data_IF_098400184523
#
_entry.id   IF_098400184523
#
_cell.length_a   1.000
_cell.length_b   1.000
_cell.length_c   1.000
_cell.angle_alpha   90.00
_cell.angle_beta   90.00
_cell.angle_gamma   90.00
#
_symmetry.space_group_name_H-M   'P 1'
#
loop_
_entity.id
_entity.type
_entity.pdbx_description
1 polymer ?
#
# COMPACT_ATOMS: atom_id res chain seq x y z
N UNK A 1 20.37 -0.01 -11.69
CA UNK A 1 18.98 0.62 -12.29
C UNK A 1 18.25 0.24 -12.61
N UNK A 2 17.94 -1.24 -13.58
CA UNK A 2 16.53 -2.13 -14.05
C UNK A 2 15.88 -2.58 -12.50
N UNK A 3 16.53 -3.04 -11.90
CA UNK A 3 16.29 -3.33 -9.94
C UNK A 3 15.18 -2.40 -10.24
N UNK A 4 15.31 -1.07 -9.73
CA UNK A 4 14.83 -0.12 -8.67
C UNK A 4 13.63 0.26 -10.00
N UNK A 5 13.57 0.22 -11.22
CA UNK A 5 12.94 0.57 -12.14
C UNK A 5 11.56 -0.11 -11.90
N UNK A 6 11.58 -1.69 -12.16
CA UNK A 6 10.91 -2.82 -11.74
C UNK A 6 10.24 -2.88 -10.09
N UNK A 7 11.14 -3.06 -9.05
CA UNK A 7 10.99 -2.93 -7.67
C UNK A 7 10.03 -1.77 -7.23
N UNK A 8 10.65 -0.42 -7.47
CA UNK A 8 9.87 0.73 -6.73
C UNK A 8 9.33 1.49 -7.92
N UNK A 9 9.61 1.82 -9.09
CA UNK A 9 9.37 3.01 -9.71
C UNK A 9 7.57 2.35 -10.61
N UNK A 10 8.17 1.34 -10.88
CA UNK A 10 7.00 0.33 -11.95
C UNK A 10 5.26 0.50 -10.89
N UNK A 11 5.65 -0.15 -9.94
CA UNK A 11 4.75 -0.33 -8.66
C UNK A 11 4.11 1.02 -8.15
N UNK A 12 5.18 2.12 -8.28
CA UNK A 12 4.48 3.60 -8.06
C UNK A 12 3.64 4.53 -9.13
N UNK A 13 4.53 4.43 -10.26
CA UNK A 13 4.09 4.90 -11.27
C UNK A 13 2.87 4.25 -11.89
N UNK A 14 2.67 2.93 -11.90
CA UNK A 14 1.36 1.97 -12.76
C UNK A 14 0.05 2.38 -12.19
N UNK A 15 0.18 2.86 -10.91
CA UNK A 15 -1.36 3.34 -10.34
C UNK A 15 -1.46 5.01 -11.23
N UNK A 16 -0.62 5.80 -10.83
CA UNK A 16 -0.52 7.28 -11.51
C UNK A 16 -0.76 7.20 -13.40
N UNK A 17 0.10 6.11 -14.08
CA UNK A 17 -0.25 5.99 -15.49
C UNK A 17 -1.39 5.71 -15.74
N UNK A 18 -2.02 5.00 -14.79
CA UNK A 18 -3.46 4.30 -14.50
C UNK A 18 -4.62 5.66 -14.54
N UNK A 19 -4.01 6.30 -13.30
CA UNK A 19 -5.08 7.75 -13.32
C UNK A 19 -4.82 8.70 -14.27
N UNK A 20 -3.86 8.50 -15.08
CA UNK A 20 -3.54 9.41 -16.46
C UNK A 20 -4.30 8.58 -17.43
N UNK A 21 -4.16 7.35 -17.63
CA UNK A 21 -5.06 6.73 -18.68
C UNK A 21 -6.82 6.76 -18.35
N UNK A 22 -6.97 7.31 -17.19
CA UNK A 22 -8.34 7.40 -16.59
C UNK A 22 -8.88 8.85 -16.83
N UNK A 23 -7.95 9.97 -17.35
CA UNK A 23 -8.17 10.92 -17.47
C UNK A 23 -8.52 11.14 -19.12
N UNK A 24 -8.44 9.92 -19.92
CA UNK A 24 -9.01 10.20 -21.24
C UNK A 24 -10.73 9.61 -21.46
N UNK A 25 -11.49 9.22 -20.14
CA UNK A 25 -12.65 8.96 -19.44
C UNK A 25 -13.74 10.50 -19.28
N UNK A 26 -14.74 10.78 -19.45
CA UNK A 26 -15.50 11.88 -18.65
C UNK A 26 -15.75 11.55 -17.55
N UNK A 27 -15.38 11.86 -16.32
CA UNK A 27 -14.82 11.36 -15.03
C UNK A 27 -16.10 12.72 -14.51
N UNK A 28 -17.09 12.20 -14.23
CA UNK A 28 -18.08 13.04 -13.81
C UNK A 28 -18.00 13.17 -11.86
N UNK A 29 -17.01 14.03 -11.16
CA UNK A 29 -17.12 14.37 -10.22
C UNK A 29 -17.04 15.76 -9.87
N UNK A 30 -18.35 16.14 -8.90
CA UNK A 30 -18.53 17.25 -8.16
C UNK A 30 -17.53 17.79 -7.48
N UNK A 31 -17.82 19.17 -7.16
CA UNK A 31 -16.77 19.55 -5.89
C UNK A 31 -17.16 19.01 -4.25
N UNK A 32 -15.92 17.78 -3.98
CA UNK A 32 -15.89 17.97 -2.88
C UNK A 32 -15.28 18.45 -1.79
N UNK A 33 -15.81 18.32 -0.83
CA UNK A 33 -15.73 19.65 0.16
C UNK A 33 -14.53 18.76 1.73
N UNK A 34 -13.54 19.31 1.75
CA UNK A 34 -12.42 19.13 2.08
C UNK A 34 -12.23 18.57 3.52
N UNK A 35 -13.24 17.26 3.84
CA UNK A 35 -12.65 16.56 5.30
C UNK A 35 -11.80 15.94 4.99
N UNK A 36 -10.78 16.16 6.35
CA UNK A 36 -9.62 15.22 6.22
C UNK A 36 -10.08 13.71 6.61
N UNK A 37 -11.41 13.44 7.47
CA UNK A 37 -12.15 11.96 7.52
C UNK A 37 -12.39 11.65 6.36
N UNK A 38 -12.78 12.26 5.47
CA UNK A 38 -12.98 12.22 3.53
C UNK A 38 -12.09 11.07 2.98
N UNK A 39 -11.18 12.28 2.79
CA UNK A 39 -9.78 11.86 2.30
C UNK A 39 -9.17 10.40 3.14
N UNK A 40 -9.10 10.30 4.22
CA UNK A 40 -8.93 9.46 5.21
C UNK A 40 -9.66 7.81 4.80
N UNK A 41 -10.89 8.67 4.72
CA UNK A 41 -11.94 7.00 4.05
C UNK A 41 -12.08 6.79 2.56
N UNK A 42 -11.25 7.59 1.87
CA UNK A 42 -11.30 7.45 0.56
C UNK A 42 -10.32 6.51 0.03
N UNK A 43 -9.42 5.30 1.01
CA UNK A 43 -8.78 4.63 0.50
C UNK A 43 -7.32 5.70 0.72
N UNK A 44 -6.96 7.09 0.92
CA UNK A 44 -5.83 7.31 0.98
C UNK A 44 -4.72 7.65 1.47
N UNK A 45 -4.74 6.36 2.50
CA UNK A 45 -4.16 5.78 3.78
C UNK A 45 -3.23 5.13 2.85
N UNK A 46 -3.49 4.51 1.98
CA UNK A 46 -2.88 3.32 0.59
C UNK A 46 -1.67 4.27 0.53
N UNK A 47 -1.27 5.64 0.23
CA UNK A 47 0.11 6.39 -0.38
C UNK A 47 1.28 6.00 0.90
N UNK A 48 0.73 5.61 2.49
CA UNK A 48 2.10 5.67 2.88
C UNK A 48 2.14 3.92 3.10
N UNK A 49 1.05 3.12 2.95
CA UNK A 49 1.48 2.11 2.45
C UNK A 49 2.39 1.37 1.45
N UNK A 50 2.06 2.17 0.23
CA UNK A 50 3.41 2.47 -0.87
C UNK A 50 4.54 2.56 -0.06
N UNK A 51 4.63 3.93 -0.08
CA UNK A 51 5.77 4.20 1.22
C UNK A 51 6.93 3.04 1.96
N UNK A 52 6.07 2.39 2.64
CA UNK A 52 6.68 1.34 4.29
C UNK A 52 6.56 -0.03 2.81
N UNK A 53 6.04 -0.25 2.16
CA UNK A 53 6.47 -1.70 1.06
C UNK A 53 8.08 -1.20 0.14
N UNK A 54 7.74 -0.18 -0.51
CA UNK A 54 9.22 0.92 -1.34
C UNK A 54 10.48 0.45 -0.40
N UNK A 55 9.92 1.26 0.71
CA UNK A 55 11.40 1.01 2.10
C UNK A 55 11.79 -0.37 1.67
N UNK A 56 10.69 -1.31 2.31
CA UNK A 56 10.77 -2.64 2.70
C UNK A 56 11.98 -3.17 1.35
N UNK A 57 11.08 -3.08 0.45
CA UNK A 57 11.96 -4.08 -0.73
C UNK A 57 12.90 -3.19 -1.54
N UNK A 58 13.64 -1.92 -1.25
CA UNK A 58 14.39 -1.73 -0.58
C UNK A 58 15.78 -2.32 0.27
N UNK A 59 14.98 -2.17 1.43
CA UNK A 59 16.45 -2.64 2.24
C UNK A 59 16.29 -4.80 2.33
N UNK A 60 15.56 -5.14 1.85
CA UNK A 60 15.45 -6.35 0.84
C UNK A 60 16.90 -6.48 0.32
N UNK A 61 16.77 -5.69 -0.68
CA UNK A 61 18.09 -5.45 -1.78
C UNK A 61 19.13 -5.18 -1.01
N UNK A 62 19.32 -4.30 -0.13
CA UNK A 62 20.55 -3.46 0.13
C UNK A 62 20.27 -3.27 2.06
N UNK A 63 20.53 -4.15 2.36
CA UNK A 63 20.29 -3.93 4.07
C UNK A 63 20.94 -3.66 4.62
N UNK A 64 20.15 -2.56 5.89
CA UNK A 64 21.16 -1.78 6.72
C UNK A 64 20.22 -1.44 7.74
N UNK A 65 20.72 -2.29 8.78
CA UNK A 65 22.27 -2.45 9.36
C UNK A 65 22.43 -3.67 8.11
N UNK A 66 23.79 -4.14 7.40
CA UNK A 66 24.05 -5.40 7.10
C UNK A 66 23.76 -6.30 7.96
N UNK A 67 23.58 -6.66 9.37
CA UNK A 67 23.00 -7.92 9.62
C UNK A 67 21.63 -7.81 9.60
N UNK A 68 20.53 -7.13 9.12
CA UNK A 68 19.57 -7.02 9.27
C UNK A 68 19.14 -7.96 7.60
N UNK A 69 20.28 -8.78 6.93
CA UNK A 69 19.82 -9.42 5.91
C UNK A 69 19.18 -11.25 6.10
N UNK A 70 18.17 -10.64 6.14
CA UNK A 70 17.21 -12.18 5.74
C UNK A 70 17.57 -13.07 5.06
N UNK A 71 16.88 -14.36 5.83
CA UNK A 71 17.32 -15.61 4.62
C UNK A 71 17.15 -15.52 3.50
N UNK A 72 18.23 -16.28 2.63
CA UNK A 72 18.11 -16.64 1.66
C UNK A 72 16.86 -17.25 0.75
N UNK A 73 16.40 -18.05 1.21
CA UNK A 73 15.40 -18.97 0.95
C UNK A 73 13.74 -18.19 1.53
N UNK A 74 13.33 -17.35 2.46
CA UNK A 74 12.88 -16.71 2.43
C UNK A 74 12.44 -15.07 2.09
N UNK A 75 13.74 -14.52 1.58
CA UNK A 75 13.24 -13.11 1.17
C UNK A 75 13.21 -13.05 -0.80
N UNK A 76 12.97 -14.24 -1.23
CA UNK A 76 12.33 -14.21 -2.18
C UNK A 76 10.57 -13.71 -1.99
N UNK A 77 10.28 -14.62 -0.89
CA UNK A 77 8.86 -14.80 -0.49
C UNK A 77 8.16 -13.43 0.03
N UNK A 78 9.26 -12.92 0.72
CA UNK A 78 8.97 -11.36 1.06
C UNK A 78 8.91 -10.17 0.16
N UNK A 79 9.84 -10.45 -0.90
CA UNK A 79 10.05 -9.53 -2.18
C UNK A 79 8.59 -9.48 -2.84
N UNK A 80 8.66 -10.88 -3.23
CA UNK A 80 6.53 -11.18 -3.56
C UNK A 80 5.61 -11.00 -3.33
N UNK A 81 5.22 -10.69 -1.73
CA UNK A 81 4.58 -11.06 -0.77
C UNK A 81 4.52 -8.64 -0.51
N UNK A 82 5.67 -8.06 -0.35
CA UNK A 82 5.56 -6.70 -0.46
C UNK A 82 5.39 -6.01 -1.64
N UNK A 83 5.65 -6.73 -2.35
CA UNK A 83 5.18 -6.11 -3.66
C UNK A 83 3.69 -6.01 -4.00
N UNK A 84 3.25 -7.49 -3.91
CA UNK A 84 1.80 -7.76 -3.79
C UNK A 84 1.18 -6.33 -3.08
N UNK A 85 1.63 -6.33 -1.90
CA UNK A 85 1.14 -5.28 -0.81
C UNK A 85 1.10 -3.94 -1.67
N UNK A 86 2.00 -3.80 -2.38
CA UNK A 86 2.34 -2.51 -2.72
C UNK A 86 1.49 -2.40 -3.86
N UNK A 87 0.86 -3.48 -4.86
CA UNK A 87 0.14 -3.37 -5.77
C UNK A 87 -1.70 -3.06 -5.62
N UNK A 88 -1.49 -4.21 -4.40
CA UNK A 88 -2.59 -3.55 -3.93
C UNK A 88 -3.20 -2.09 -3.24
N UNK A 89 -1.92 -1.88 -2.60
CA UNK A 89 -2.23 -0.21 -2.20
C UNK A 89 -2.10 0.80 -3.29
N UNK A 90 -1.69 0.59 -3.73
CA UNK A 90 -1.67 1.51 -5.51
C UNK A 90 -3.10 1.51 -5.90
N UNK A 91 -3.50 0.31 -6.07
CA UNK A 91 -5.27 0.08 -6.64
C UNK A 91 -5.79 0.63 -6.24
N UNK A 92 -5.86 0.58 -4.48
CA UNK A 92 -7.08 1.00 -3.63
C UNK A 92 -6.77 2.64 -3.33
N UNK A 93 -5.37 3.37 -3.78
CA UNK A 93 -5.18 4.54 -3.94
C UNK A 93 -5.66 4.97 -5.17
N UNK A 94 -5.88 4.52 -6.24
CA UNK A 94 -6.04 4.85 -7.40
C UNK A 94 -7.67 4.85 -7.48
N UNK A 95 -8.28 3.72 -7.27
CA UNK A 95 -9.99 3.62 -7.04
C UNK A 95 -10.14 4.38 -5.55
N UNK A 96 -9.83 4.73 -4.27
CA UNK A 96 -10.03 6.10 -3.94
C UNK A 96 -10.03 7.48 -4.61
N UNK A 97 -9.18 7.81 -5.10
CA UNK A 97 -9.09 9.15 -5.87
C UNK A 97 -9.92 8.99 -7.10
N UNK A 98 -9.84 7.62 -7.87
CA UNK A 98 -11.36 7.55 -9.82
C UNK A 98 -12.95 7.93 -8.65
N UNK A 99 -13.08 6.74 -7.82
CA UNK A 99 -14.62 6.77 -7.19
C UNK A 99 -14.91 7.54 -5.47
N UNK A 100 -14.32 8.53 -5.69
CA UNK A 100 -14.84 8.99 -4.31
C UNK A 100 -15.72 8.99 -4.25
N UNK A 101 -16.30 8.45 -2.99
CA UNK A 101 -17.79 8.18 -2.42
C UNK A 101 -18.31 9.31 -2.19
N UNK A 102 -19.07 9.55 -3.02
CA UNK A 102 -20.20 10.99 -3.36
C UNK A 102 -21.30 10.80 -2.14
N UNK A 103 -21.00 11.53 -0.90
CA UNK A 103 -22.37 10.82 0.57
C UNK A 103 -23.83 11.66 -0.37
N UNK A 104 -24.06 11.28 -1.31
CA UNK A 104 -25.14 11.93 -1.65
C UNK A 104 -26.91 10.88 -0.94
N UNK A 105 -26.44 10.40 0.20
CA UNK A 105 -28.01 9.54 1.10
C UNK A 105 -28.19 10.05 1.60
N UNK A 106 -29.37 10.10 1.26
CA UNK A 106 -31.09 10.63 2.03
C UNK A 106 -30.13 10.16 3.73
N UNK A 107 -30.78 11.19 4.48
CA UNK A 107 -30.40 10.87 5.95
C UNK A 107 -31.40 9.83 6.52
N UNK A 108 -31.16 9.11 7.00
CA UNK A 108 -31.72 7.82 7.67
C UNK A 108 -31.52 6.46 7.45
N UNK A 109 -30.43 6.52 6.58
CA UNK A 109 -30.55 4.99 5.84
C UNK A 109 -29.41 4.20 7.11
N UNK A 110 -29.90 2.75 7.09
CA UNK A 110 -28.37 2.15 7.74
C UNK A 110 -27.10 1.87 7.02
N UNK A 111 -26.18 2.14 7.81
CA UNK A 111 -24.74 2.83 6.55
C UNK A 111 -23.97 1.24 5.96
N UNK A 112 -24.68 0.27 6.04
CA UNK A 112 -23.91 -1.13 5.58
C UNK A 112 -23.34 -1.10 4.41
N UNK A 113 -22.02 -0.29 4.73
CA UNK A 113 -21.16 -1.21 3.51
C UNK A 113 -19.79 0.33 4.02
N UNK A 114 -20.15 1.49 4.56
CA UNK A 114 -20.04 3.37 4.69
C UNK A 114 -18.28 2.77 4.97
N UNK A 115 -17.65 1.99 5.57
CA UNK A 115 -16.20 1.93 6.04
C UNK A 115 -15.27 0.85 5.68
N UNK A 116 -15.81 -0.31 4.39
CA UNK A 116 -15.27 -1.09 3.73
C UNK A 116 -13.52 -0.50 3.37
N UNK A 117 -13.93 0.27 2.40
CA UNK A 117 -12.55 0.82 2.12
C UNK A 117 -11.82 1.68 2.99
N UNK A 118 -12.67 1.83 4.09
CA UNK A 118 -10.91 2.33 5.11
C UNK A 118 -10.71 1.44 5.79
N UNK A 119 -11.61 0.08 6.32
CA UNK A 119 -11.02 -0.97 7.03
C UNK A 119 -10.05 -1.32 6.36
N UNK A 120 -10.33 -2.08 4.87
CA UNK A 120 -9.07 -2.37 3.52
C UNK A 120 -7.59 -1.73 3.36
N UNK A 121 -7.72 -0.34 3.71
CA UNK A 121 -6.77 0.48 3.50
C UNK A 121 -5.96 0.90 5.02
N UNK A 122 -6.70 0.94 6.30
CA UNK A 122 -6.23 0.27 7.27
C UNK A 122 -4.99 -1.11 7.82
N UNK A 123 -5.96 -1.87 7.09
CA UNK A 123 -5.36 -3.25 6.85
C UNK A 123 -4.14 -3.48 5.91
N UNK A 124 -4.17 -3.08 4.99
CA UNK A 124 -3.17 -2.68 4.12
C UNK A 124 -1.79 -2.12 4.47
N UNK A 125 -2.00 -0.96 4.94
CA UNK A 125 -0.81 0.10 5.87
C UNK A 125 -0.63 -0.26 6.85
N UNK A 126 -1.13 -1.42 7.97
CA UNK A 126 -0.30 -1.73 9.49
C UNK A 126 0.05 -2.78 8.56
N UNK A 127 -0.36 -3.76 7.56
CA UNK A 127 0.75 -4.80 7.54
C UNK A 127 1.67 -4.51 6.60
N UNK A 128 1.90 -3.86 5.44
CA UNK A 128 2.57 -2.97 4.97
C UNK A 128 3.43 -2.58 6.04
N UNK A 129 3.46 -1.54 6.49
CA UNK A 129 4.29 -1.10 8.50
C UNK A 129 4.83 -2.11 8.89
N UNK A 130 4.17 -3.44 9.38
CA UNK A 130 4.47 -4.15 10.13
C UNK A 130 5.63 -4.68 9.86
N UNK A 131 5.65 -5.26 8.04
CA UNK A 131 6.27 -5.83 7.00
C UNK A 131 7.51 -5.50 6.78
N UNK A 132 7.68 -4.08 6.68
CA UNK A 132 8.78 -2.94 7.03
C UNK A 132 9.83 -2.77 7.95
N UNK A 133 9.02 -3.03 9.23
CA UNK A 133 9.21 -2.53 10.83
C UNK A 133 10.24 -4.27 11.04
N UNK A 134 9.69 -5.21 10.65
CA UNK A 134 10.16 -6.62 10.54
C UNK A 134 11.30 -6.88 9.86
N UNK A 135 11.87 -6.16 8.96
CA UNK A 135 12.89 -6.38 7.96
C UNK A 135 13.90 -4.95 8.18
N UNK A 136 13.48 -4.06 8.54
CA UNK A 136 14.68 -3.11 9.18
C UNK A 136 14.95 -3.19 10.61
N UNK A 137 14.23 -4.16 11.11
CA UNK A 137 14.34 -4.39 12.38
C UNK A 137 15.02 -5.61 12.44
N UNK A 138 15.88 -6.19 11.37
CA UNK A 138 16.44 -7.64 10.91
C UNK A 138 15.41 -8.53 11.66
N UNK A 139 14.35 -8.00 11.96
CA UNK A 139 14.00 -9.73 12.88
C UNK A 139 13.63 -10.86 12.44
N UNK A 140 14.11 -10.96 11.22
CA UNK A 140 13.46 -12.10 10.00
C UNK A 140 14.94 -12.29 9.66
N UNK A 141 16.25 -12.01 9.88
CA UNK A 141 17.61 -12.44 10.46
C UNK A 141 18.36 -13.04 11.24
N UNK A 142 18.09 -13.79 12.01
CA UNK A 142 17.97 -14.86 12.88
C UNK A 142 17.76 -16.15 13.05
N UNK A 143 18.40 -16.66 13.09
CA UNK A 143 18.00 -18.79 13.17
C UNK A 143 16.68 -18.97 14.30
N UNK A 144 16.96 -17.68 15.44
CA UNK A 144 15.94 -18.15 16.49
C UNK A 144 14.36 -17.96 16.32
N UNK A 145 13.97 -16.93 15.11
CA UNK A 145 13.00 -16.82 15.01
C UNK A 145 11.84 -18.90 14.40
N UNK A 146 12.73 -18.70 13.51
CA UNK A 146 12.55 -20.09 12.86
C UNK A 146 12.75 -21.81 13.82
N UNK A 147 13.59 -21.19 14.86
CA UNK A 147 13.16 -22.23 16.17
C UNK A 147 11.95 -22.19 17.03
N UNK A 148 10.80 -21.08 16.51
CA UNK A 148 9.76 -21.43 17.45
C UNK A 148 8.85 -21.37 16.73
N UNK A 149 8.97 -22.28 14.97
CA UNK A 149 7.91 -22.64 13.87
C UNK A 149 7.69 -24.12 14.05
#
# INVERSE_FOLDING_TARGET
MGWFLVTVALPVLAPMISLICMKAFPLAIPSAQLALVSVVRNGQLCWAAIGFCTSALYELAEPCPPSARVDAGFQGYLNGGMTLLLVLASLFAACGAVLPHTDGYASGMPRRGHNRVLLASLGITSLSAIGFALIHLGALASSDFWSLI
#
